data_IF_295856046990
#
_entry.id   IF_295856046990
#
_cell.length_a   1.000
_cell.length_b   1.000
_cell.length_c   1.000
_cell.angle_alpha   90.00
_cell.angle_beta   90.00
_cell.angle_gamma   90.00
#
_symmetry.space_group_name_H-M   'P 1'
#
loop_
_entity.id
_entity.type
_entity.pdbx_description
1 polymer ?
#
# COMPACT_ATOMS: atom_id res chain seq x y z
N UNK A 1 -18.16 13.30 10.70
CA UNK A 1 -18.78 14.48 9.70
C UNK A 1 -17.93 14.17 8.14
N UNK A 2 -18.35 13.35 7.58
CA UNK A 2 -17.69 13.16 6.26
C UNK A 2 -16.94 14.25 5.11
N UNK A 3 -16.12 14.78 5.11
CA UNK A 3 -15.77 15.84 4.05
C UNK A 3 -15.60 14.49 2.90
N UNK A 4 -16.38 14.54 1.95
CA UNK A 4 -16.20 14.26 0.42
C UNK A 4 -15.03 15.47 0.06
N UNK A 5 -13.87 14.43 -0.29
CA UNK A 5 -12.79 15.27 -1.23
C UNK A 5 -13.14 15.77 -2.34
N UNK A 6 -13.56 17.00 -2.58
CA UNK A 6 -13.87 17.56 -4.14
C UNK A 6 -12.99 17.27 -4.99
N UNK A 7 -12.95 16.21 -5.77
CA UNK A 7 -11.64 15.84 -6.38
C UNK A 7 -11.39 17.30 -7.64
N UNK A 8 -11.19 18.13 -7.69
CA UNK A 8 -11.39 18.71 -8.79
C UNK A 8 -10.92 18.39 -10.17
N UNK A 9 -11.97 17.78 -11.26
CA UNK A 9 -11.40 16.87 -12.04
C UNK A 9 -10.75 18.25 -13.14
N UNK A 10 -9.85 17.94 -13.56
CA UNK A 10 -9.24 18.53 -14.42
C UNK A 10 -10.24 18.68 -15.99
N UNK A 11 -10.98 19.39 -15.84
CA UNK A 11 -11.68 18.97 -17.15
C UNK A 11 -10.74 19.42 -18.45
N UNK A 12 -10.22 17.94 -18.93
CA UNK A 12 -9.75 17.84 -20.49
C UNK A 12 -10.79 18.97 -21.37
N UNK A 13 -10.42 20.13 -21.47
CA UNK A 13 -10.70 20.92 -22.78
C UNK A 13 -11.16 19.66 -23.77
N UNK A 14 -12.17 19.03 -24.02
CA UNK A 14 -13.21 18.73 -24.90
C UNK A 14 -12.97 20.03 -25.87
N UNK A 15 -12.20 20.32 -27.16
CA UNK A 15 -12.78 21.62 -27.56
C UNK A 15 -14.56 20.35 -28.06
N UNK A 16 -15.44 20.93 -27.30
CA UNK A 16 -16.48 21.13 -27.57
C UNK A 16 -16.48 22.46 -28.88
N UNK A 17 -16.75 21.51 -30.32
CA UNK A 17 -17.33 22.06 -31.83
C UNK A 17 -18.93 21.97 -31.32
N UNK A 18 -19.04 22.89 -30.61
CA UNK A 18 -20.57 23.03 -30.67
C UNK A 18 -21.51 22.91 -31.85
N UNK A 19 -22.17 21.56 -32.03
CA UNK A 19 -22.35 21.34 -33.04
C UNK A 19 -24.10 22.18 -32.64
N UNK A 20 -24.00 23.15 -33.27
CA UNK A 20 -24.91 24.18 -33.36
C UNK A 20 -26.35 23.28 -33.97
N UNK A 21 -27.87 23.30 -33.08
CA UNK A 21 -29.07 22.70 -33.39
C UNK A 21 -29.72 22.17 -34.73
N UNK A 22 -29.02 21.91 -35.87
CA UNK A 22 -29.82 21.57 -36.87
C UNK A 22 -29.18 19.91 -37.59
N UNK A 23 -28.35 19.48 -37.07
CA UNK A 23 -27.48 18.27 -37.00
C UNK A 23 -27.69 16.82 -36.26
N UNK A 24 -28.98 16.19 -35.77
CA UNK A 24 -29.57 15.22 -34.55
C UNK A 24 -29.07 14.42 -35.69
N UNK A 25 -28.28 13.88 -36.47
CA UNK A 25 -28.07 12.87 -37.32
C UNK A 25 -26.49 12.67 -37.19
N UNK A 26 -25.91 13.43 -36.63
CA UNK A 26 -24.10 13.59 -36.42
C UNK A 26 -23.89 12.64 -35.20
N UNK A 27 -24.29 12.38 -34.62
CA UNK A 27 -24.09 11.83 -33.09
C UNK A 27 -23.37 9.72 -33.61
N UNK A 28 -22.96 9.75 -33.14
CA UNK A 28 -22.32 8.76 -33.05
C UNK A 28 -23.83 7.69 -32.88
N UNK A 29 -23.33 6.36 -33.19
CA UNK A 29 -24.48 5.62 -32.59
C UNK A 29 -26.47 5.87 -33.25
N UNK A 30 -26.50 7.11 -34.25
CA UNK A 30 -28.00 7.24 -35.15
C UNK A 30 -28.55 6.22 -36.31
N UNK A 31 -29.48 5.51 -35.81
CA UNK A 31 -29.79 4.57 -36.67
C UNK A 31 -29.89 4.86 -37.79
N UNK A 32 -29.83 6.28 -38.69
CA UNK A 32 -29.55 6.75 -40.47
C UNK A 32 -28.50 6.81 -40.17
N UNK A 33 -26.96 6.49 -39.87
CA UNK A 33 -25.82 7.28 -40.01
C UNK A 33 -25.24 5.91 -41.16
N UNK A 34 -24.89 6.27 -42.21
CA UNK A 34 -24.21 5.05 -43.13
C UNK A 34 -22.95 4.71 -42.25
N UNK A 35 -22.50 3.20 -42.09
CA UNK A 35 -21.44 2.69 -41.86
C UNK A 35 -20.52 3.08 -42.40
N UNK A 36 -19.86 3.21 -42.23
CA UNK A 36 -18.46 3.19 -43.44
C UNK A 36 -18.06 1.87 -43.55
N UNK A 37 -17.58 1.63 -45.08
CA UNK A 37 -17.77 0.25 -45.83
C UNK A 37 -16.53 -0.49 -45.48
N UNK A 38 -15.31 0.47 -43.96
CA UNK A 38 -14.42 -0.20 -42.97
C UNK A 38 -14.86 0.95 -42.26
N UNK A 39 -15.59 0.69 -40.97
CA UNK A 39 -15.36 1.08 -39.66
C UNK A 39 -14.12 1.18 -39.20
N UNK A 40 -13.54 2.00 -38.66
CA UNK A 40 -11.77 1.61 -37.91
C UNK A 40 -12.29 0.66 -36.84
N UNK A 41 -11.23 -0.34 -37.22
CA UNK A 41 -11.72 -1.58 -36.13
C UNK A 41 -11.41 -1.14 -34.63
N UNK A 42 -12.07 -1.47 -33.51
CA UNK A 42 -12.20 -0.61 -32.09
C UNK A 42 -10.73 -1.21 -31.63
N UNK A 43 -10.17 -0.06 -31.45
CA UNK A 43 -8.56 -0.44 -30.80
C UNK A 43 -9.59 -0.78 -29.37
N UNK A 44 -8.90 -2.28 -28.43
CA UNK A 44 -9.04 -2.15 -26.94
C UNK A 44 -8.14 -2.61 -26.32
N UNK A 45 -7.41 -2.42 -25.21
CA UNK A 45 -7.08 -2.81 -24.36
C UNK A 45 -7.77 -3.46 -22.82
N UNK A 46 -7.18 -4.59 -22.45
CA UNK A 46 -8.06 -5.06 -21.55
C UNK A 46 -6.29 -5.36 -20.56
N UNK A 47 -5.93 -4.92 -18.89
CA UNK A 47 -5.13 -5.31 -18.29
C UNK A 47 -6.16 -5.72 -16.85
N UNK A 48 -5.36 -7.20 -16.90
CA UNK A 48 -5.80 -8.16 -15.80
C UNK A 48 -4.75 -7.76 -14.73
N UNK A 49 -5.16 -7.53 -13.42
CA UNK A 49 -4.85 -8.17 -12.15
C UNK A 49 -4.10 -8.79 -11.68
N UNK A 50 -3.37 -9.20 -10.86
CA UNK A 50 -3.21 -10.89 -10.31
C UNK A 50 -1.85 -10.26 -9.11
N UNK A 51 -2.26 -11.19 -7.98
CA UNK A 51 -1.28 -11.22 -6.90
C UNK A 51 -1.43 -12.35 -6.78
N UNK A 52 0.39 -13.46 -6.43
CA UNK A 52 0.04 -14.54 -5.84
C UNK A 52 0.88 -14.74 -4.88
N UNK A 53 1.28 -14.08 -3.97
CA UNK A 53 1.73 -13.63 -2.59
C UNK A 53 3.52 -14.32 -3.15
N UNK A 54 3.50 -15.23 -2.32
CA UNK A 54 5.18 -16.28 -2.48
C UNK A 54 4.71 -17.30 -3.48
N UNK A 55 3.37 -17.60 -3.91
CA UNK A 55 2.60 -18.81 -4.40
C UNK A 55 2.25 -18.63 -5.66
N UNK A 56 1.41 -19.50 -6.05
CA UNK A 56 1.07 -20.03 -7.72
C UNK A 56 -0.20 -18.73 -7.44
N UNK A 57 -1.10 -19.53 -6.11
CA UNK A 57 -2.68 -18.86 -6.13
C UNK A 57 -2.91 -17.36 -6.51
N UNK A 58 -4.20 -17.54 -7.00
CA UNK A 58 -4.30 -15.99 -7.57
C UNK A 58 -5.36 -15.33 -6.14
N UNK A 59 -4.58 -14.49 -5.61
CA UNK A 59 -5.20 -14.04 -3.88
C UNK A 59 -5.65 -12.44 -4.23
N UNK A 60 -5.65 -11.93 -5.40
CA UNK A 60 -5.91 -10.59 -6.00
C UNK A 60 -7.26 -10.19 -5.21
N UNK A 61 -8.22 -11.14 -4.92
CA UNK A 61 -9.49 -10.34 -4.31
C UNK A 61 -9.54 -10.40 -2.83
N UNK A 62 -9.00 -11.43 -2.58
CA UNK A 62 -8.86 -11.94 -1.34
C UNK A 62 -8.26 -10.65 -0.50
N UNK A 63 -6.96 -10.15 -0.77
CA UNK A 63 -5.83 -8.94 -0.43
C UNK A 63 -6.05 -7.77 -0.46
N UNK A 64 -6.57 -7.88 -2.25
CA UNK A 64 -6.77 -6.30 -2.71
C UNK A 64 -8.32 -6.35 -2.70
N UNK A 65 -8.61 -4.88 -2.35
CA UNK A 65 -9.74 -4.49 -2.71
C UNK A 65 -10.36 -3.42 -3.71
N UNK A 66 -9.14 -2.50 -3.91
CA UNK A 66 -9.24 -1.67 -4.65
C UNK A 66 -7.91 -1.13 -5.50
N UNK A 67 -8.10 -0.18 -6.48
CA UNK A 67 -6.72 -0.26 -7.29
C UNK A 67 -6.85 1.09 -7.98
N UNK A 68 -5.99 2.36 -7.25
CA UNK A 68 -5.58 3.62 -8.26
C UNK A 68 -4.96 2.91 -9.34
N UNK A 69 -5.03 2.85 -10.49
CA UNK A 69 -3.96 3.16 -11.42
C UNK A 69 -3.74 4.69 -12.18
N UNK A 70 -2.58 4.29 -12.63
CA UNK A 70 -1.90 6.15 -13.31
C UNK A 70 -0.85 5.19 -14.41
N UNK A 71 -1.42 5.84 -15.39
CA UNK A 71 -1.68 5.82 -16.97
C UNK A 71 -0.20 6.98 -17.72
N UNK A 72 1.00 6.00 -17.97
CA UNK A 72 2.40 7.01 -18.41
C UNK A 72 2.10 6.82 -19.61
N UNK A 73 2.37 7.97 -20.69
CA UNK A 73 2.68 7.37 -22.40
C UNK A 73 4.51 7.58 -21.97
N UNK A 74 4.45 7.44 -23.35
CA UNK A 74 6.23 6.76 -24.08
C UNK A 74 7.24 8.14 -23.00
N UNK A 75 6.61 9.19 -23.08
CA UNK A 75 7.43 10.69 -22.80
C UNK A 75 7.71 10.26 -21.05
N UNK A 76 6.88 9.35 -20.44
CA UNK A 76 6.53 8.98 -18.76
C UNK A 76 6.23 10.11 -18.12
N UNK A 77 4.93 10.61 -19.40
CA UNK A 77 3.87 11.92 -18.72
C UNK A 77 2.51 11.09 -18.11
N UNK A 78 2.19 11.63 -17.03
CA UNK A 78 0.96 10.70 -16.93
C UNK A 78 -0.12 11.45 -17.35
N UNK A 79 -0.77 10.46 -18.46
CA UNK A 79 -2.02 11.03 -19.35
C UNK A 79 -3.08 10.47 -18.80
N UNK A 80 -3.20 9.22 -17.79
CA UNK A 80 -4.66 9.06 -17.25
C UNK A 80 -4.43 8.61 -15.64
N UNK A 81 -5.88 8.57 -15.38
CA UNK A 81 -5.54 8.00 -13.79
C UNK A 81 -7.29 7.35 -13.54
N UNK A 82 -7.45 5.95 -13.12
CA UNK A 82 -8.59 5.08 -12.88
C UNK A 82 -8.66 4.58 -11.42
N UNK A 83 -9.69 4.93 -10.97
CA UNK A 83 -9.82 4.53 -9.42
C UNK A 83 -10.92 2.60 -10.07
N UNK A 84 -10.48 1.77 -9.73
CA UNK A 84 -11.16 1.03 -9.73
C UNK A 84 -11.52 0.12 -8.12
N UNK A 85 -12.86 0.07 -7.80
CA UNK A 85 -13.26 -0.21 -6.61
C UNK A 85 -13.11 -1.52 -6.77
N UNK A 86 -13.51 -2.37 -5.21
CA UNK A 86 -14.08 -4.01 -4.93
C UNK A 86 -14.97 -4.25 -5.39
N UNK A 87 -16.01 -3.79 -5.99
CA UNK A 87 -16.76 -4.26 -6.70
C UNK A 87 -16.76 -4.67 -8.05
N UNK A 88 -15.85 -3.52 -9.11
CA UNK A 88 -15.52 -3.78 -10.22
C UNK A 88 -14.09 -4.66 -10.28
N UNK A 89 -13.24 -5.17 -9.10
CA UNK A 89 -12.60 -5.75 -8.98
C UNK A 89 -12.74 -7.06 -9.27
N UNK A 90 -13.71 -7.15 -8.41
CA UNK A 90 -14.54 -8.68 -8.08
C UNK A 90 -14.77 -9.19 -9.60
N UNK A 91 -15.67 -8.19 -10.47
CA UNK A 91 -16.27 -8.34 -11.30
C UNK A 91 -15.33 -8.84 -12.61
N UNK A 92 -14.33 -8.28 -12.76
CA UNK A 92 -13.38 -7.90 -13.89
C UNK A 92 -12.17 -8.51 -13.91
N UNK A 93 -11.33 -8.34 -12.15
CA UNK A 93 -10.03 -9.06 -12.39
C UNK A 93 -9.08 -8.20 -12.71
N UNK A 94 -9.30 -6.70 -13.41
CA UNK A 94 -8.91 -5.95 -14.41
C UNK A 94 -9.84 -4.87 -14.80
N UNK A 95 -9.43 -4.29 -15.68
CA UNK A 95 -9.89 -3.24 -16.44
C UNK A 95 -9.82 -2.91 -18.03
N UNK A 96 -10.64 -2.37 -18.55
CA UNK A 96 -10.43 -1.68 -19.97
C UNK A 96 -10.01 -0.80 -20.17
N UNK A 97 -9.05 -0.29 -20.90
CA UNK A 97 -8.35 1.37 -21.26
C UNK A 97 -8.37 1.34 -22.43
N UNK A 98 -9.63 2.53 -22.89
CA UNK A 98 -9.38 3.42 -23.94
C UNK A 98 -8.06 4.29 -24.12
N UNK A 99 -7.19 3.90 -24.82
CA UNK A 99 -5.66 4.59 -25.24
C UNK A 99 -5.58 4.64 -26.62
N UNK A 100 -4.70 5.45 -27.63
CA UNK A 100 -4.49 5.61 -28.71
C UNK A 100 -3.44 4.48 -29.03
N UNK A 101 -2.85 3.79 -30.25
CA UNK A 101 -1.70 3.15 -30.23
C UNK A 101 -0.30 3.72 -29.66
N UNK A 102 0.07 3.58 -29.12
CA UNK A 102 1.52 3.97 -28.17
C UNK A 102 2.02 3.15 -27.03
N UNK A 103 3.20 3.18 -26.94
CA UNK A 103 3.79 3.00 -25.69
C UNK A 103 3.35 3.47 -24.76
N UNK A 104 3.40 2.39 -23.69
CA UNK A 104 2.50 3.33 -21.86
C UNK A 104 3.25 2.14 -20.72
N UNK A 105 3.16 2.99 -19.92
CA UNK A 105 3.73 2.30 -18.35
C UNK A 105 2.69 2.64 -17.32
N UNK A 106 1.98 1.81 -16.52
CA UNK A 106 0.71 1.74 -15.52
C UNK A 106 1.42 1.79 -14.73
N UNK A 107 1.25 2.37 -13.38
CA UNK A 107 1.53 1.82 -12.23
C UNK A 107 0.63 2.27 -11.35
N UNK A 108 0.00 0.87 -10.90
CA UNK A 108 -1.02 0.74 -10.01
C UNK A 108 -0.71 0.57 -8.04
N UNK A 109 -1.55 1.18 -7.33
CA UNK A 109 -1.17 1.18 -6.16
C UNK A 109 -2.79 0.55 -5.38
N UNK A 110 -2.67 -1.10 -4.92
CA UNK A 110 -3.69 -1.48 -4.41
C UNK A 110 -4.08 -0.93 -2.68
N UNK A 111 -4.71 -0.88 -2.59
CA UNK A 111 -5.69 -0.57 -0.87
C UNK A 111 -5.02 0.88 -0.31
N UNK A 112 -4.86 1.67 -1.44
CA UNK A 112 -4.96 3.41 -1.61
C UNK A 112 -6.08 3.91 -0.42
N UNK A 113 -5.75 4.10 0.84
CA UNK A 113 -7.08 4.73 1.31
C UNK A 113 -6.46 5.73 2.74
N UNK A 114 -7.30 6.37 3.73
CA UNK A 114 -6.75 7.41 4.38
C UNK A 114 -5.62 7.72 4.66
N UNK A 115 -4.96 6.47 5.00
CA UNK A 115 -3.35 6.68 5.20
C UNK A 115 -2.55 6.34 4.24
N UNK A 116 -2.74 6.43 2.79
CA UNK A 116 -2.14 6.47 1.51
C UNK A 116 -2.50 8.12 1.09
N UNK A 117 -1.70 8.58 0.41
CA UNK A 117 -1.79 10.33 -0.28
C UNK A 117 -0.46 10.06 -1.12
N UNK A 118 -0.89 9.92 -2.69
CA UNK A 118 0.30 10.26 -4.23
C UNK A 118 0.54 11.52 -3.68
N UNK A 119 1.87 11.93 -3.72
CA UNK A 119 2.22 13.42 -4.60
C UNK A 119 1.32 14.10 -5.42
N UNK A 120 1.91 15.59 -5.62
CA UNK A 120 0.89 15.94 -6.50
C UNK A 120 1.07 15.63 -8.00
N UNK A 121 0.06 15.07 -8.84
CA UNK A 121 -0.47 14.65 -9.87
C UNK A 121 0.04 15.93 -10.66
N UNK A 122 0.45 16.94 -10.32
CA UNK A 122 0.94 18.15 -11.35
C UNK A 122 2.08 18.15 -11.89
N UNK A 123 3.10 17.60 -11.56
CA UNK A 123 4.14 16.89 -11.93
C UNK A 123 4.08 16.38 -13.09
N UNK A 124 2.87 15.45 -13.54
CA UNK A 124 3.18 14.13 -14.58
C UNK A 124 3.78 14.17 -15.15
N UNK A 125 4.88 13.40 -14.04
CA UNK A 125 6.25 13.02 -14.46
C UNK A 125 6.87 11.32 -13.11
N UNK A 126 6.58 10.54 -14.27
CA UNK A 126 6.66 9.05 -13.15
C UNK A 126 7.82 9.36 -12.40
N UNK A 127 9.32 10.09 -12.66
CA UNK A 127 10.21 9.63 -11.55
C UNK A 127 10.00 10.66 -10.76
N UNK A 128 9.14 11.70 -10.85
CA UNK A 128 9.20 12.34 -9.56
C UNK A 128 7.77 12.12 -8.43
N UNK A 129 6.85 10.92 -9.12
CA UNK A 129 5.73 10.73 -8.64
C UNK A 129 5.83 10.12 -7.47
N UNK A 130 5.43 9.54 -6.07
CA UNK A 130 5.49 8.82 -5.33
C UNK A 130 4.17 8.77 -4.30
N UNK A 131 4.21 8.33 -3.45
CA UNK A 131 3.38 7.76 -2.22
C UNK A 131 3.72 7.74 -1.14
N UNK A 132 2.69 8.39 0.06
CA UNK A 132 3.43 8.49 1.40
C UNK A 132 1.71 8.66 2.34
N UNK A 133 2.31 8.37 4.07
CA UNK A 133 1.53 8.60 4.70
C UNK A 133 1.20 10.23 4.27
N UNK A 134 -0.30 10.81 4.72
CA UNK A 134 -0.62 11.97 4.65
C UNK A 134 0.48 13.12 5.71
N UNK A 135 0.75 12.55 6.99
CA UNK A 135 1.26 12.98 8.10
C UNK A 135 3.15 13.24 7.46
N UNK A 136 3.63 12.82 6.57
CA UNK A 136 4.61 12.97 5.92
C UNK A 136 4.73 14.34 5.09
N UNK A 137 3.22 14.47 4.32
CA UNK A 137 3.51 15.97 3.78
C UNK A 137 3.37 17.11 4.62
N UNK A 138 2.24 16.80 5.95
CA UNK A 138 2.00 18.12 7.01
C UNK A 138 3.80 17.87 7.54
N UNK A 139 4.27 17.18 7.81
CA UNK A 139 5.54 16.96 8.37
C UNK A 139 5.81 17.10 9.42
N UNK A 140 4.80 16.08 10.27
CA UNK A 140 4.02 15.85 11.27
C UNK A 140 4.63 14.10 11.73
N UNK A 141 4.82 13.56 12.57
CA UNK A 141 5.60 12.57 12.51
C UNK A 141 4.25 11.95 13.70
N UNK A 142 4.36 12.67 14.57
CA UNK A 142 2.90 12.20 15.27
C UNK A 142 1.82 11.62 15.00
N UNK A 143 1.68 11.72 13.46
CA UNK A 143 0.45 11.25 12.89
C UNK A 143 0.58 10.12 12.41
N UNK A 144 2.13 9.71 12.02
CA UNK A 144 2.54 8.42 11.34
C UNK A 144 2.17 6.94 11.99
N UNK A 145 1.23 6.80 12.27
CA UNK A 145 0.63 5.89 13.26
C UNK A 145 0.59 4.02 12.26
N UNK A 146 0.47 4.59 10.90
CA UNK A 146 0.85 3.51 9.99
C UNK A 146 0.99 4.21 8.70
N UNK A 147 0.29 2.59 7.55
CA UNK A 147 -0.05 3.07 6.37
C UNK A 147 -0.77 2.00 5.96
N UNK A 148 -1.76 1.96 4.93
CA UNK A 148 -2.69 1.20 4.45
C UNK A 148 -1.90 -0.13 4.01
N UNK A 149 -2.52 -1.31 3.96
CA UNK A 149 -2.04 -2.19 3.59
C UNK A 149 -1.48 -2.31 1.99
N UNK A 150 -0.87 -1.84 1.35
CA UNK A 150 -0.63 -1.35 0.06
C UNK A 150 0.28 -2.31 -0.63
N UNK A 151 0.05 -2.27 -1.58
CA UNK A 151 0.67 -3.04 -2.92
C UNK A 151 0.80 -2.53 -4.17
N UNK A 152 1.74 -2.77 -4.91
CA UNK A 152 2.24 -2.18 -5.84
C UNK A 152 2.22 -3.29 -6.98
N UNK A 153 1.99 -2.53 -8.17
CA UNK A 153 2.08 -2.97 -9.47
C UNK A 153 2.39 -2.28 -10.40
N UNK A 154 3.31 -2.78 -11.62
CA UNK A 154 3.72 -2.03 -12.60
C UNK A 154 3.37 -2.83 -14.43
N UNK A 155 3.52 -2.05 -15.42
CA UNK A 155 3.57 -2.92 -16.43
C UNK A 155 3.65 -1.89 -17.46
N UNK A 156 4.98 -2.29 -18.25
CA UNK A 156 5.11 -1.52 -19.61
C UNK A 156 4.37 -2.44 -20.71
N UNK A 157 3.30 -2.36 -21.75
CA UNK A 157 2.73 -2.62 -22.66
C UNK A 157 2.37 -1.53 -23.99
N UNK A 158 2.02 -2.09 -24.61
CA UNK A 158 1.89 -1.48 -26.42
C UNK A 158 0.53 -2.16 -26.65
N UNK A 159 -0.38 -0.61 -27.35
CA UNK A 159 -1.62 -0.68 -27.38
C UNK A 159 -1.25 -0.15 -29.34
N UNK A 160 -1.81 -1.22 -30.08
CA UNK A 160 -2.14 -1.37 -31.38
C UNK A 160 -3.42 -0.95 -32.24
N UNK A 161 -3.34 -0.16 -33.06
CA UNK A 161 -4.81 0.34 -33.34
C UNK A 161 -5.43 -0.81 -34.12
N UNK A 162 -6.45 -0.97 -33.91
CA UNK A 162 -7.77 -1.98 -34.99
C UNK A 162 -7.19 -3.65 -33.70
N UNK A 163 -6.83 -3.28 -32.76
CA UNK A 163 -6.58 -4.76 -31.96
C UNK A 163 -6.89 -4.62 -30.71
N UNK A 164 -7.34 -5.89 -30.18
CA UNK A 164 -8.10 -6.38 -28.86
C UNK A 164 -6.99 -7.08 -28.07
N UNK A 165 -5.94 -6.67 -27.32
CA UNK A 165 -4.88 -6.88 -26.31
C UNK A 165 -5.26 -7.08 -25.33
N UNK A 166 -4.44 -8.02 -24.78
CA UNK A 166 -4.42 -8.29 -23.26
C UNK A 166 -2.95 -8.88 -22.74
N UNK A 167 -3.12 -7.81 -21.43
CA UNK A 167 -2.02 -8.06 -20.64
C UNK A 167 -2.22 -7.88 -19.32
N UNK A 168 -1.28 -8.26 -18.22
CA UNK A 168 -1.29 -8.70 -16.79
C UNK A 168 -0.20 -7.98 -16.47
N UNK A 169 -0.75 -6.51 -15.17
CA UNK A 169 -0.09 -6.46 -14.16
C UNK A 169 -0.16 -7.22 -12.95
N UNK A 170 1.37 -7.78 -12.52
CA UNK A 170 1.44 -8.02 -11.39
C UNK A 170 1.79 -7.25 -10.00
N UNK A 171 1.20 -7.83 -8.99
CA UNK A 171 1.38 -6.96 -7.95
C UNK A 171 2.27 -6.99 -7.06
N UNK A 172 2.91 -6.82 -6.31
CA UNK A 172 4.10 -7.10 -5.02
C UNK A 172 3.04 -5.98 -3.88
N UNK A 173 3.34 -7.05 -2.83
CA UNK A 173 3.27 -6.24 -1.49
C UNK A 173 4.46 -4.96 -1.12
N UNK A 174 3.60 -4.21 -0.94
CA UNK A 174 4.44 -2.90 -1.00
C UNK A 174 3.96 -2.39 0.85
N UNK A 175 3.88 -3.37 1.13
CA UNK A 175 4.01 -3.23 3.01
C UNK A 175 4.59 -4.33 4.23
N UNK A 176 4.92 -3.80 5.11
CA UNK A 176 5.39 -5.06 6.24
C UNK A 176 4.37 -4.59 7.21
N UNK A 177 3.66 -6.23 7.75
CA UNK A 177 2.84 -5.52 8.59
C UNK A 177 3.81 -5.68 10.60
N UNK A 178 3.14 -5.06 11.24
CA UNK A 178 4.41 -5.19 12.63
C UNK A 178 3.12 -5.11 13.50
N UNK A 179 3.96 -6.51 14.46
CA UNK A 179 3.36 -6.41 15.90
C UNK A 179 4.22 -6.42 16.86
N UNK A 180 3.69 -5.21 17.54
CA UNK A 180 4.78 -5.22 18.88
C UNK A 180 4.20 -5.41 20.12
N UNK A 181 4.15 -6.53 21.02
CA UNK A 181 3.69 -6.22 22.00
C UNK A 181 4.76 -6.28 23.32
N UNK A 182 4.02 -5.34 24.30
CA UNK A 182 5.02 -5.12 25.45
C UNK A 182 4.38 -5.82 27.01
N UNK A 183 5.16 -6.99 27.33
CA UNK A 183 4.35 -7.42 28.81
C UNK A 183 5.03 -7.57 30.12
N UNK A 184 4.62 -7.06 30.99
CA UNK A 184 5.07 -6.93 32.26
C UNK A 184 5.65 -5.49 32.63
N UNK A 185 5.32 -4.55 31.92
CA UNK A 185 5.36 -2.91 31.78
C UNK A 185 4.81 -2.48 33.34
N UNK A 186 4.19 -2.77 33.44
CA UNK A 186 3.56 -2.68 35.33
C UNK A 186 4.73 -2.96 36.21
N UNK A 187 5.59 -4.00 35.96
CA UNK A 187 6.57 -4.22 36.67
C UNK A 187 7.99 -3.15 36.45
N UNK A 188 7.88 -2.26 35.08
CA UNK A 188 9.24 -1.29 35.44
C UNK A 188 8.69 -0.61 35.93
N UNK A 189 10.05 0.35 36.13
CA UNK A 189 9.56 1.90 37.13
C UNK A 189 9.13 2.93 36.29
N UNK A 190 8.80 2.56 35.51
CA UNK A 190 7.40 3.44 34.53
C UNK A 190 6.16 3.18 34.33
N UNK A 191 5.69 1.84 34.72
CA UNK A 191 4.48 1.53 34.39
C UNK A 191 3.51 1.10 36.02
N UNK A 192 5.08 1.64 37.00
CA UNK A 192 4.50 1.63 38.25
C UNK A 192 2.98 2.43 38.75
N UNK A 193 3.51 3.59 38.15
CA UNK A 193 2.30 5.14 38.47
C UNK A 193 1.05 5.03 37.50
N UNK A 194 0.60 3.52 36.78
CA UNK A 194 -0.21 3.47 35.67
C UNK A 194 0.04 4.31 34.54
N UNK A 195 -0.92 4.17 33.49
CA UNK A 195 -0.67 4.54 31.75
C UNK A 195 -0.48 3.55 31.04
N UNK A 196 -0.02 3.79 29.81
CA UNK A 196 0.53 2.57 28.78
C UNK A 196 2.05 3.26 28.81
N UNK A 197 3.20 2.22 27.63
CA UNK A 197 4.18 2.26 27.34
C UNK A 197 3.96 3.09 26.13
N UNK A 198 4.51 3.68 25.52
CA UNK A 198 4.52 4.22 24.07
C UNK A 198 5.59 3.65 23.11
N UNK A 199 4.84 2.69 22.27
CA UNK A 199 5.79 2.24 20.90
C UNK A 199 6.22 3.22 20.15
N UNK A 200 7.58 3.20 19.28
CA UNK A 200 8.40 4.07 18.37
C UNK A 200 9.34 3.21 17.46
N UNK A 201 8.60 3.04 16.34
CA UNK A 201 9.99 2.78 14.72
C UNK A 201 10.34 3.71 14.18
N UNK A 202 11.71 3.57 14.93
CA UNK A 202 12.70 4.58 14.17
C UNK A 202 13.19 4.00 13.05
N UNK A 203 13.75 4.91 12.16
CA UNK A 203 14.49 5.08 11.13
C UNK A 203 13.42 3.98 9.94
N UNK A 204 12.20 4.07 9.91
CA UNK A 204 11.45 3.68 9.60
C UNK A 204 11.37 4.09 7.49
N UNK A 205 10.89 3.35 6.54
CA UNK A 205 11.20 4.38 5.00
C UNK A 205 9.78 5.10 5.49
N UNK A 206 9.77 6.41 4.57
CA UNK A 206 8.70 6.98 5.07
C UNK A 206 7.63 7.31 3.26
N UNK A 207 8.29 7.04 2.29
CA UNK A 207 7.48 7.12 1.27
C UNK A 207 8.12 6.16 0.25
N UNK A 208 7.65 6.06 -0.69
CA UNK A 208 8.05 4.95 -2.16
C UNK A 208 7.55 5.39 -3.46
N UNK A 209 8.58 5.34 -4.37
CA UNK A 209 8.55 6.45 -5.92
C UNK A 209 7.66 5.16 -6.60
N UNK A 210 6.97 5.88 -7.59
CA UNK A 210 6.09 4.99 -8.62
C UNK A 210 7.28 3.99 -9.14
N UNK A 211 8.40 4.42 -9.42
CA UNK A 211 9.59 2.81 -9.85
C UNK A 211 9.75 2.15 -8.65
N UNK A 212 9.04 1.83 -7.97
CA UNK A 212 8.95 1.33 -6.74
C UNK A 212 10.69 1.50 -5.68
N UNK A 213 11.02 2.20 -6.29
CA UNK A 213 11.96 2.82 -5.29
C UNK A 213 11.84 3.37 -3.54
N UNK A 214 12.46 2.81 -3.19
CA UNK A 214 12.14 3.68 -1.64
C UNK A 214 12.84 4.94 -0.80
N UNK A 215 12.02 5.74 -0.51
CA UNK A 215 13.32 7.25 -0.28
C UNK A 215 14.20 6.32 0.78
N UNK A 216 15.46 7.15 0.52
CA UNK A 216 16.74 7.50 1.73
C UNK A 216 16.19 7.95 2.74
N UNK A 217 14.88 8.36 2.94
CA UNK A 217 14.43 9.78 4.19
C UNK A 217 13.57 8.65 4.47
N UNK A 218 13.88 9.09 6.40
CA UNK A 218 13.56 8.14 7.41
C UNK A 218 12.62 9.04 8.56
N UNK A 219 11.97 8.06 8.89
CA UNK A 219 10.59 9.26 9.69
C UNK A 219 10.38 7.84 10.83
N UNK A 220 10.09 8.35 12.20
CA UNK A 220 9.39 7.93 13.27
C UNK A 220 8.16 7.72 12.87
N UNK A 221 7.74 6.42 13.27
CA UNK A 221 6.08 5.88 13.26
C UNK A 221 5.68 5.80 15.08
N UNK A 222 4.20 6.03 15.17
CA UNK A 222 3.55 5.94 16.25
C UNK A 222 2.12 4.71 15.95
N UNK A 223 2.79 4.03 16.62
CA UNK A 223 1.45 2.73 16.17
C UNK A 223 0.79 3.27 17.78
N UNK A 224 -0.84 3.14 17.27
CA UNK A 224 -1.62 3.18 18.46
C UNK A 224 -1.64 1.89 19.09
N UNK A 225 -1.30 2.31 20.48
CA UNK A 225 -1.02 0.95 21.62
C UNK A 225 -2.39 0.67 22.44
N UNK A 226 -2.53 -0.43 22.53
CA UNK A 226 -3.97 -1.06 22.93
C UNK A 226 -3.53 -2.27 23.80
N UNK A 227 -4.68 -2.20 25.31
CA UNK A 227 -3.98 -3.38 25.89
C UNK A 227 -4.90 -4.73 25.15
N UNK A 228 -4.17 -5.61 25.25
CA UNK A 228 -4.72 -7.19 24.88
C UNK A 228 -4.58 -8.30 25.80
N UNK A 229 -5.83 -8.70 25.99
CA UNK A 229 -5.55 -10.15 26.79
C UNK A 229 -5.26 -10.06 28.23
N UNK A 230 -4.31 -10.65 29.04
CA UNK A 230 -3.97 -10.48 30.17
C UNK A 230 -3.67 -9.24 31.24
N UNK A 231 -3.80 -9.78 32.43
CA UNK A 231 -3.46 -8.20 33.03
C UNK A 231 -1.88 -7.53 32.73
N UNK A 232 -1.42 -6.47 31.75
CA UNK A 232 -0.45 -6.08 31.61
C UNK A 232 0.20 -6.18 30.84
N UNK A 233 -0.53 -6.29 29.13
CA UNK A 233 -0.03 -6.59 28.02
C UNK A 233 -0.21 -5.31 27.07
N UNK A 234 0.29 -4.94 26.17
CA UNK A 234 0.40 -3.52 25.36
C UNK A 234 0.49 -4.10 24.62
N UNK A 235 -0.15 -3.81 23.11
CA UNK A 235 0.17 -4.00 21.52
C UNK A 235 -0.34 -3.12 20.64
N UNK A 236 0.76 -2.85 19.90
CA UNK A 236 1.15 -1.76 18.29
C UNK A 236 0.82 -2.39 17.37
N UNK A 237 0.51 -2.16 16.72
CA UNK A 237 -0.17 -2.93 15.44
C UNK A 237 -0.08 -1.79 14.19
N UNK A 238 0.58 -1.86 13.06
CA UNK A 238 0.59 -1.16 11.71
C UNK A 238 1.60 -2.02 11.09
N UNK A 239 0.78 -1.15 9.91
CA UNK A 239 2.25 -1.51 8.17
C UNK A 239 2.69 -0.70 8.34
N UNK A 240 3.78 -0.83 7.78
CA UNK A 240 4.77 0.24 7.40
C UNK A 240 5.60 -0.37 5.60
N UNK A 241 6.38 0.73 4.68
CA UNK A 241 6.41 0.17 3.96
C UNK A 241 7.49 -0.88 4.17
N UNK A 242 8.18 -1.65 3.19
CA UNK A 242 8.82 -2.29 3.13
C UNK A 242 10.20 -2.17 3.31
N UNK A 243 11.06 -3.15 4.25
CA UNK A 243 12.25 -3.13 4.82
C UNK A 243 13.51 -3.46 4.12
N UNK A 244 14.62 -3.19 3.86
CA UNK A 244 15.69 -4.22 3.40
C UNK A 244 16.10 -4.63 4.35
N UNK A 245 16.72 -6.29 3.95
CA UNK A 245 17.03 -7.12 5.38
C UNK A 245 18.56 -6.22 6.22
N UNK A 246 18.96 -4.81 5.43
CA UNK A 246 19.99 -4.65 6.42
C UNK A 246 19.27 -3.11 7.21
N UNK A 247 17.93 -2.57 6.88
CA UNK A 247 17.09 -1.47 7.36
C UNK A 247 17.71 -1.20 8.87
N UNK A 248 18.60 0.07 9.21
CA UNK A 248 18.21 -0.12 10.52
C UNK A 248 17.55 0.80 11.63
N UNK A 249 16.62 -0.13 11.21
CA UNK A 249 14.86 0.21 12.04
C UNK A 249 15.23 -0.03 13.61
N UNK A 250 14.53 0.77 13.86
CA UNK A 250 14.66 0.49 15.73
C UNK A 250 13.29 0.47 16.27
N UNK A 251 12.94 -0.51 16.89
CA UNK A 251 11.87 -0.43 17.82
C UNK A 251 12.26 0.21 19.21
N UNK A 252 11.63 0.85 19.92
CA UNK A 252 11.95 1.30 21.05
C UNK A 252 10.60 1.54 22.11
N UNK A 253 10.63 1.57 23.11
CA UNK A 253 9.83 2.34 24.50
C UNK A 253 10.06 2.79 25.10
N UNK A 254 8.80 4.24 25.31
CA UNK A 254 9.03 5.38 26.22
C UNK A 254 8.08 5.37 27.31
N UNK A 255 8.04 5.48 27.86
CA UNK A 255 7.28 6.27 29.13
C UNK A 255 6.47 6.80 28.32
N UNK A 256 5.00 6.76 28.70
CA UNK A 256 3.94 7.74 28.20
C UNK A 256 4.51 9.44 28.32
N UNK A 257 5.20 9.98 29.26
CA UNK A 257 5.84 11.39 29.30
C UNK A 257 6.87 11.59 29.20
N UNK A 258 7.89 10.28 28.62
CA UNK A 258 8.85 10.50 28.21
C UNK A 258 9.42 10.77 27.20
N UNK A 259 10.83 11.61 27.19
CA UNK A 259 11.13 11.65 25.87
C UNK A 259 12.42 11.03 25.29
N UNK A 260 12.91 10.27 26.47
CA UNK A 260 14.17 9.33 26.26
C UNK A 260 13.59 7.85 26.51
N UNK A 261 14.10 6.93 25.63
CA UNK A 261 13.61 5.50 25.20
C UNK A 261 14.75 4.69 26.45
N UNK A 262 13.19 4.27 27.16
CA UNK A 262 13.46 3.00 27.86
C UNK A 262 14.58 1.77 28.11
N UNK A 263 13.85 1.59 26.61
CA UNK A 263 14.30 0.34 26.44
C UNK A 263 14.36 0.48 24.41
N UNK A 264 15.52 -0.28 24.04
CA UNK A 264 15.36 -0.37 22.35
C UNK A 264 15.92 -1.22 21.92
N UNK A 265 15.03 -2.08 20.85
CA UNK A 265 15.63 -2.96 20.34
C UNK A 265 15.88 -2.51 18.60
N UNK A 266 17.21 -3.41 18.00
CA UNK A 266 17.76 -3.01 16.74
C UNK A 266 16.93 -4.00 15.92
N UNK A 267 16.34 -4.22 15.35
CA UNK A 267 15.30 -5.18 14.24
C UNK A 267 16.09 -5.59 13.43
N UNK A 268 17.24 -5.24 12.98
CA UNK A 268 18.28 -5.90 12.25
C UNK A 268 19.07 -7.20 13.08
N UNK A 269 19.56 -7.06 14.25
CA UNK A 269 20.00 -8.01 15.78
C UNK A 269 18.98 -9.00 15.70
N UNK A 270 17.63 -8.14 15.95
CA UNK A 270 16.81 -9.31 16.25
C UNK A 270 16.22 -10.68 15.34
N UNK A 271 16.32 -9.83 13.91
CA UNK A 271 16.12 -10.84 12.70
C UNK A 271 17.03 -12.00 12.24
N UNK A 272 18.21 -11.62 13.17
CA UNK A 272 19.44 -12.47 12.92
C UNK A 272 19.82 -13.39 14.05
N UNK A 273 19.00 -13.21 14.91
CA UNK A 273 18.14 -14.16 16.19
C UNK A 273 16.98 -14.79 16.00
N UNK A 274 16.60 -14.69 15.19
CA UNK A 274 14.78 -14.99 14.87
C UNK A 274 15.00 -15.37 13.33
N UNK A 275 15.77 -16.20 12.94
CA UNK A 275 15.97 -16.39 11.43
C UNK A 275 14.51 -17.48 10.79
N UNK A 276 13.70 -17.76 12.07
CA UNK A 276 12.57 -17.80 11.42
C UNK A 276 11.21 -16.55 11.31
N UNK A 277 11.66 -15.30 11.10
CA UNK A 277 10.75 -14.26 10.74
C UNK A 277 11.37 -14.11 9.70
N UNK A 278 10.62 -14.34 8.85
CA UNK A 278 11.43 -13.66 7.23
C UNK A 278 10.51 -12.86 6.28
N UNK A 279 11.16 -11.47 6.50
CA UNK A 279 10.20 -10.29 6.35
C UNK A 279 10.63 -10.04 4.73
N UNK A 280 11.20 -11.10 4.00
CA UNK A 280 11.34 -11.01 3.20
C UNK A 280 9.66 -11.44 1.81
N UNK A 281 9.21 -12.55 2.67
CA UNK A 281 7.88 -13.03 1.77
C UNK A 281 6.75 -11.50 1.76
N UNK A 282 5.97 -11.72 0.76
CA UNK A 282 5.17 -11.02 0.40
C UNK A 282 3.92 -10.61 1.26
N UNK A 283 3.67 -11.49 2.06
CA UNK A 283 2.58 -11.47 2.99
C UNK A 283 3.45 -10.92 4.40
N UNK A 284 4.45 -11.09 5.07
CA UNK A 284 5.46 -10.92 5.87
C UNK A 284 4.57 -10.01 6.86
N UNK A 285 4.82 -10.77 8.16
CA UNK A 285 4.65 -9.99 9.80
C UNK A 285 6.37 -10.35 10.39
N UNK A 286 6.57 -8.58 10.72
CA UNK A 286 7.14 -8.58 11.67
C UNK A 286 6.64 -8.66 13.40
N UNK A 287 6.97 -9.72 14.24
CA UNK A 287 5.97 -10.52 15.44
C UNK A 287 7.19 -10.09 16.45
N UNK A 288 7.13 -9.39 17.02
CA UNK A 288 8.40 -9.21 18.49
C UNK A 288 7.34 -9.10 19.86
N UNK A 289 7.87 -9.88 21.26
CA UNK A 289 7.29 -9.85 22.31
C UNK A 289 8.57 -9.16 23.04
N UNK A 290 8.41 -8.22 23.65
CA UNK A 290 9.62 -7.78 24.86
C UNK A 290 8.67 -7.75 25.88
N UNK A 291 8.88 -8.93 26.74
CA UNK A 291 8.54 -9.36 28.05
C UNK A 291 9.60 -8.77 29.12
N UNK A 292 9.09 -8.04 30.29
CA UNK A 292 9.85 -7.30 31.64
C UNK A 292 9.62 -7.92 32.76
N UNK A 293 10.77 -8.79 33.05
CA UNK A 293 10.25 -9.52 34.46
C UNK A 293 11.74 -8.64 35.44
N UNK A 294 10.94 -8.49 36.71
CA UNK A 294 11.22 -8.09 37.77
C UNK A 294 12.20 -6.48 37.66
N UNK A 295 11.67 -5.47 37.91
CA UNK A 295 12.03 -3.73 38.49
C UNK A 295 13.45 -3.86 36.50
N UNK A 296 12.77 -4.33 35.96
CA UNK A 296 13.84 -3.82 34.61
C UNK A 296 15.09 -4.44 33.84
N UNK A 297 15.28 -5.79 35.26
CA UNK A 297 16.82 -6.50 35.12
C UNK A 297 16.76 -7.55 34.19
N UNK A 298 15.44 -8.32 33.85
CA UNK A 298 15.61 -9.53 33.11
C UNK A 298 14.35 -8.77 31.95
N UNK A 299 14.87 -8.83 30.73
CA UNK A 299 14.17 -8.72 29.36
C UNK A 299 14.42 -9.48 28.47
N UNK A 300 13.52 -10.09 28.44
CA UNK A 300 13.68 -11.47 27.03
C UNK A 300 12.33 -10.79 26.19
N UNK A 301 13.41 -10.71 24.76
CA UNK A 301 12.53 -10.98 23.29
C UNK A 301 12.42 -12.22 22.82
N UNK A 302 11.21 -12.22 22.38
CA UNK A 302 10.84 -13.79 21.81
C UNK A 302 10.11 -13.52 20.15
N UNK A 303 9.99 -14.30 19.28
CA UNK A 303 9.05 -13.78 18.74
C UNK A 303 7.70 -14.68 19.51
N UNK A 304 6.31 -14.12 19.06
CA UNK A 304 5.15 -14.79 19.67
C UNK A 304 4.77 -15.90 18.90
N UNK A 305 4.37 -16.91 19.62
CA UNK A 305 3.99 -18.10 19.39
C UNK A 305 3.14 -18.67 18.05
N UNK A 306 2.01 -17.49 18.03
CA UNK A 306 1.27 -17.32 16.61
C UNK A 306 2.02 -16.85 15.41
N UNK A 307 3.06 -16.42 16.15
CA UNK A 307 4.13 -15.47 15.05
C UNK A 307 5.42 -16.77 14.25
N UNK A 308 4.74 -18.09 14.51
CA UNK A 308 6.02 -18.84 14.04
C UNK A 308 4.66 -19.77 13.18
N UNK A 309 3.39 -19.75 12.73
CA UNK A 309 2.79 -20.77 12.12
C UNK A 309 2.67 -20.58 11.29
N UNK A 310 3.35 -21.71 10.02
CA UNK A 310 3.43 -22.13 8.79
C UNK A 310 1.46 -22.62 8.76
N UNK A 311 0.44 -21.46 7.93
CA UNK A 311 -0.75 -22.16 8.03
C UNK A 311 -0.77 -23.36 6.66
N UNK A 312 -0.76 -23.98 7.35
CA UNK A 312 -1.14 -25.43 6.59
C UNK A 312 -2.60 -25.62 6.24
N UNK A 313 -3.07 -25.34 5.15
CA UNK A 313 -4.37 -25.43 4.96
C UNK A 313 -5.00 -27.02 5.34
N UNK A 314 -5.89 -27.08 6.31
CA UNK A 314 -6.29 -28.31 6.32
C UNK A 314 -6.78 -29.42 5.42
N UNK A 315 -6.03 -30.49 5.13
CA UNK A 315 -5.90 -31.16 4.58
C UNK A 315 -7.16 -32.15 5.34
N UNK A 316 -9.00 -31.75 4.32
CA UNK A 316 -9.86 -32.35 5.32
C UNK A 316 -9.37 -34.25 4.94
N UNK A 317 -9.11 -35.28 6.22
CA UNK A 317 -9.15 -36.28 5.70
C UNK A 317 -11.05 -36.84 5.94
N UNK A 318 -11.53 -37.35 4.57
CA UNK A 318 -12.86 -37.85 4.61
C UNK A 318 -12.77 -39.17 6.13
#
# INVERSE_FOLDING_TARGET
>A
MLKKKLFTGICLLSLLSGCVLDDLHDCPGHPDKPVPPNPPEETTQFLYFRYTGDGDTDLLTERISCVDMYVFDSGERLVSTLEIDAEALRARHGVSIDLPAGNYTVVCLGNAGERTQVSDLTTCDLHMMFFAHPGYFMNDESMLTGNDPLYHGDLRFRVEDGKSLKDTVDFNSSHLKVYVEVKGYGTTEYGKDGGEPDIRLHNMPCRVFFDNRICPQRRTYHPEVGREGAQDMYVGKLCTFRLDGNHPAEIALYSGAGTEPFYTVDVTDFLKRHPEVDITKQEAELSMRIEFRERNANVTITVPQWGVEDVYPDVGFE
#
